data_IF_480192295020
#
_entry.id   IF_480192295020
#
_cell.length_a   1.000
_cell.length_b   1.000
_cell.length_c   1.000
_cell.angle_alpha   90.00
_cell.angle_beta   90.00
_cell.angle_gamma   90.00
#
_symmetry.space_group_name_H-M   'P 1'
#
loop_
_entity.id
_entity.type
_entity.pdbx_description
1 polymer ?
#
# COMPACT_ATOMS: atom_id res chain seq x y z
N UNK A 1 -15.45 37.40 -0.29
CA UNK A 1 -14.72 36.98 -1.33
C UNK A 1 -13.43 37.94 -2.09
N UNK A 2 -12.34 37.77 -1.88
CA UNK A 2 -11.37 38.94 -3.03
C UNK A 2 -11.80 38.58 -4.42
N UNK A 3 -12.16 39.96 -5.18
CA UNK A 3 -12.49 40.03 -6.84
C UNK A 3 -12.09 38.99 -7.60
N UNK A 4 -10.72 39.05 -7.38
CA UNK A 4 -9.68 37.93 -8.24
C UNK A 4 -10.23 36.75 -7.98
N UNK A 5 -10.35 36.09 -6.81
CA UNK A 5 -11.25 34.82 -6.94
C UNK A 5 -12.24 34.07 -7.98
N UNK A 6 -12.99 35.39 -8.10
CA UNK A 6 -13.94 34.62 -9.08
C UNK A 6 -13.71 34.40 -10.21
N UNK A 7 -12.77 34.55 -11.25
CA UNK A 7 -13.28 34.30 -12.23
C UNK A 7 -12.61 32.83 -12.02
N UNK A 8 -10.99 32.12 -11.37
CA UNK A 8 -10.95 30.76 -11.05
C UNK A 8 -11.89 30.04 -10.10
N UNK A 9 -12.73 30.37 -10.13
CA UNK A 9 -14.03 29.55 -9.59
C UNK A 9 -15.05 29.11 -10.09
N UNK A 10 -15.41 30.04 -11.03
CA UNK A 10 -16.32 30.15 -12.23
C UNK A 10 -15.63 29.08 -13.37
N UNK A 11 -14.59 28.93 -13.54
CA UNK A 11 -13.43 28.21 -14.56
C UNK A 11 -13.74 26.47 -13.72
N UNK A 12 -13.55 26.69 -12.78
CA UNK A 12 -13.38 25.43 -11.49
C UNK A 12 -14.85 24.53 -11.83
N UNK A 13 -15.97 25.42 -11.71
CA UNK A 13 -17.50 24.77 -11.29
C UNK A 13 -17.54 24.45 -13.46
N UNK A 14 -17.26 25.04 -14.04
CA UNK A 14 -17.39 24.87 -15.58
C UNK A 14 -16.88 23.69 -15.39
N UNK A 15 -15.71 23.39 -15.67
CA UNK A 15 -15.16 22.59 -15.64
C UNK A 15 -15.66 20.99 -15.02
N UNK A 16 -15.94 21.43 -13.68
CA UNK A 16 -16.50 20.28 -13.24
C UNK A 16 -18.01 19.78 -13.79
N UNK A 17 -18.90 20.58 -13.73
CA UNK A 17 -20.18 20.53 -14.75
C UNK A 17 -19.99 19.56 -16.40
N UNK A 18 -19.40 20.14 -17.09
CA UNK A 18 -18.84 19.74 -18.34
C UNK A 18 -18.36 18.45 -17.97
N UNK A 19 -17.58 18.33 -17.16
CA UNK A 19 -17.37 16.57 -16.71
C UNK A 19 -18.56 16.08 -16.25
N UNK A 20 -19.61 16.30 -16.27
CA UNK A 20 -20.87 15.53 -15.86
C UNK A 20 -20.67 15.60 -14.54
N UNK A 21 -20.48 16.61 -13.68
CA UNK A 21 -20.59 16.51 -12.26
C UNK A 21 -21.49 17.57 -11.93
N UNK A 22 -21.68 17.59 -10.62
CA UNK A 22 -22.38 18.87 -10.01
C UNK A 22 -21.76 19.31 -8.93
N UNK A 23 -21.93 20.94 -9.12
CA UNK A 23 -21.07 21.48 -8.43
C UNK A 23 -22.15 22.81 -7.58
N UNK A 24 -21.83 22.73 -6.29
CA UNK A 24 -22.93 23.25 -5.34
C UNK A 24 -21.88 24.37 -4.33
N UNK A 25 -22.48 25.84 -4.70
CA UNK A 25 -21.81 26.50 -3.80
C UNK A 25 -22.64 26.83 -2.41
N UNK A 26 -21.89 27.34 -1.43
CA UNK A 26 -22.66 27.51 0.11
C UNK A 26 -22.11 29.13 0.48
N UNK A 27 -22.55 29.89 0.74
CA UNK A 27 -22.84 31.18 1.78
C UNK A 27 -21.91 32.44 0.69
N UNK A 28 -22.03 33.39 0.95
CA UNK A 28 -21.47 34.32 0.20
C UNK A 28 -22.82 35.15 -0.63
N UNK A 29 -22.15 36.07 -1.93
CA UNK A 29 -22.80 36.61 -2.90
C UNK A 29 -22.64 35.18 -4.25
N UNK A 30 -23.43 34.52 -4.46
CA UNK A 30 -23.40 33.82 -5.53
C UNK A 30 -24.47 34.76 -6.78
N UNK A 31 -24.49 35.66 -6.88
CA UNK A 31 -24.97 36.19 -7.90
C UNK A 31 -24.60 36.33 -8.93
N UNK A 32 -23.15 36.31 -9.58
CA UNK A 32 -22.06 36.15 -9.94
C UNK A 32 -22.14 35.36 -10.72
N UNK A 33 -22.18 33.75 -10.50
CA UNK A 33 -22.12 32.81 -10.41
C UNK A 33 -23.37 32.26 -11.32
N UNK A 34 -24.43 32.57 -10.59
CA UNK A 34 -25.71 32.57 -10.84
C UNK A 34 -25.95 33.42 -12.34
N UNK A 35 -25.82 34.20 -12.54
CA UNK A 35 -25.80 35.50 -13.99
C UNK A 35 -24.41 34.33 -15.21
N UNK A 36 -23.70 34.40 -14.50
CA UNK A 36 -22.51 33.43 -15.67
C UNK A 36 -23.07 32.34 -15.99
N UNK A 37 -23.88 31.22 -15.69
CA UNK A 37 -24.01 29.90 -15.42
C UNK A 37 -25.21 29.44 -15.31
N UNK A 38 -26.47 30.72 -15.89
CA UNK A 38 -27.91 30.32 -16.35
C UNK A 38 -28.03 28.89 -17.17
N UNK A 39 -27.37 28.93 -17.69
CA UNK A 39 -28.04 27.62 -18.87
C UNK A 39 -27.46 26.02 -17.99
N UNK A 40 -26.79 25.85 -16.86
CA UNK A 40 -26.52 24.90 -16.46
C UNK A 40 -27.02 25.26 -14.98
N UNK A 41 -27.52 25.89 -14.51
CA UNK A 41 -28.44 26.44 -13.22
C UNK A 41 -29.08 25.53 -12.85
N UNK A 42 -29.20 24.45 -11.78
CA UNK A 42 -30.26 23.31 -11.67
C UNK A 42 -31.24 24.26 -9.93
N UNK A 43 -31.02 24.51 -9.04
CA UNK A 43 -31.67 25.23 -8.30
C UNK A 43 -30.59 26.22 -7.34
N UNK A 44 -31.67 27.40 -6.79
CA UNK A 44 -30.73 28.07 -5.90
C UNK A 44 -32.06 28.48 -4.50
N UNK A 45 -31.48 28.21 -3.32
CA UNK A 45 -32.26 28.15 -2.21
C UNK A 45 -31.38 29.39 -0.62
N UNK A 46 -32.40 30.14 0.00
CA UNK A 46 -31.57 30.47 0.96
C UNK A 46 -32.09 30.03 1.98
N UNK A 47 -31.11 28.68 3.27
CA UNK A 47 -31.41 28.33 4.43
C UNK A 47 -31.99 28.87 5.60
N UNK A 48 -32.57 28.60 6.55
CA UNK A 48 -33.23 29.34 7.75
C UNK A 48 -32.30 30.15 8.26
N UNK A 49 -30.81 30.27 8.14
CA UNK A 49 -29.69 30.95 8.70
C UNK A 49 -29.27 32.10 7.75
N UNK A 50 -30.26 32.05 7.02
CA UNK A 50 -29.45 33.50 5.59
C UNK A 50 -28.33 32.91 4.62
N UNK A 51 -28.14 31.66 4.50
CA UNK A 51 -26.99 31.31 3.73
C UNK A 51 -27.73 31.20 2.41
N UNK A 52 -26.96 31.28 0.97
CA UNK A 52 -27.66 31.19 -0.14
C UNK A 52 -26.67 29.99 -0.35
N UNK A 53 -27.51 28.30 -1.14
CA UNK A 53 -26.97 27.54 -1.52
C UNK A 53 -27.17 27.85 -3.23
N UNK A 54 -26.71 27.42 -4.09
CA UNK A 54 -26.47 27.65 -5.66
C UNK A 54 -26.02 25.69 -5.59
N UNK A 55 -26.61 25.28 -6.85
CA UNK A 55 -26.28 24.38 -7.57
C UNK A 55 -26.38 24.06 -8.69
N UNK A 56 -25.28 23.91 -9.44
CA UNK A 56 -25.18 23.69 -11.29
C UNK A 56 -24.94 22.51 -11.78
N UNK A 57 -25.43 21.92 -12.88
CA UNK A 57 -25.30 20.67 -12.94
C UNK A 57 -25.84 20.71 -14.70
N UNK A 58 -25.30 19.88 -15.72
CA UNK A 58 -25.84 19.75 -16.60
C UNK A 58 -27.12 18.60 -16.76
N UNK A 59 -28.06 18.66 -17.28
CA UNK A 59 -29.15 17.56 -17.59
C UNK A 59 -29.01 16.26 -18.39
N UNK A 60 -28.32 15.40 -18.42
CA UNK A 60 -28.46 14.03 -19.31
C UNK A 60 -29.86 13.28 -19.10
N UNK A 61 -30.60 13.13 -20.22
CA UNK A 61 -31.40 12.03 -20.33
C UNK A 61 -31.29 11.00 -19.47
N UNK A 62 -32.06 10.52 -18.93
CA UNK A 62 -31.50 9.43 -18.34
C UNK A 62 -31.19 9.27 -16.70
N UNK A 63 -30.73 10.80 -16.36
CA UNK A 63 -30.42 11.02 -14.56
C UNK A 63 -31.07 11.58 -13.83
N UNK A 64 -31.45 10.65 -12.70
CA UNK A 64 -32.66 11.07 -11.82
C UNK A 64 -32.37 12.66 -11.48
N UNK A 65 -33.69 13.49 -11.69
CA UNK A 65 -33.41 14.76 -10.52
C UNK A 65 -33.23 14.70 -9.36
N UNK A 66 -32.38 15.71 -8.86
CA UNK A 66 -32.23 15.76 -7.73
C UNK A 66 -33.13 16.89 -7.20
N UNK A 67 -34.25 16.48 -6.92
CA UNK A 67 -35.22 16.71 -6.40
C UNK A 67 -35.14 17.43 -5.00
N UNK A 68 -36.00 18.37 -4.58
CA UNK A 68 -35.78 19.42 -3.16
C UNK A 68 -35.45 18.99 -2.38
N UNK A 69 -35.05 17.90 -1.62
CA UNK A 69 -35.47 17.41 -0.74
C UNK A 69 -34.57 16.21 0.26
N UNK A 70 -33.04 15.75 -0.71
CA UNK A 70 -31.87 15.10 -0.20
C UNK A 70 -30.74 15.96 -0.40
N UNK A 71 -30.46 15.73 1.12
CA UNK A 71 -29.17 16.05 0.94
C UNK A 71 -28.25 15.29 0.87
N UNK A 72 -27.79 15.98 -0.12
CA UNK A 72 -25.93 15.19 -1.15
C UNK A 72 -25.53 14.65 0.38
N UNK A 73 -25.05 13.51 0.32
CA UNK A 73 -24.42 13.24 1.44
C UNK A 73 -23.37 13.38 2.12
N UNK A 74 -23.82 14.11 3.45
CA UNK A 74 -22.77 14.77 4.40
C UNK A 74 -21.78 13.34 4.99
N UNK A 75 -20.91 13.33 4.66
CA UNK A 75 -19.81 12.52 4.86
C UNK A 75 -19.84 12.46 6.57
N UNK A 76 -20.71 11.67 7.39
CA UNK A 76 -19.87 11.56 8.75
C UNK A 76 -19.35 10.46 8.80
N UNK A 77 -17.89 10.77 9.68
CA UNK A 77 -17.46 10.19 10.18
C UNK A 77 -18.37 9.47 11.81
N UNK A 78 -18.59 8.45 11.45
CA UNK A 78 -18.83 7.73 13.05
C UNK A 78 -17.86 8.09 13.76
N UNK A 79 -18.73 9.10 15.43
CA UNK A 79 -17.80 8.89 16.28
C UNK A 79 -18.81 8.27 17.43
N UNK A 80 -18.13 6.83 17.60
CA UNK A 80 -18.63 5.55 18.02
C UNK A 80 -18.03 6.75 19.51
N UNK A 81 -19.23 7.54 20.17
CA UNK A 81 -19.99 7.70 22.04
C UNK A 81 -20.49 8.98 21.64
N UNK A 82 -22.09 8.99 22.02
CA UNK A 82 -22.49 10.07 22.45
C UNK A 82 -22.29 10.24 24.26
N UNK A 83 -21.11 10.98 24.31
CA UNK A 83 -21.18 11.38 26.05
C UNK A 83 -20.44 12.75 25.87
N UNK A 84 -21.05 13.55 26.39
CA UNK A 84 -20.42 14.96 26.67
C UNK A 84 -19.58 15.93 25.73
N UNK A 85 -20.19 16.56 25.01
CA UNK A 85 -19.27 17.81 24.26
C UNK A 85 -18.30 18.13 25.04
N UNK A 86 -17.05 18.49 25.30
CA UNK A 86 -16.63 19.72 25.71
C UNK A 86 -16.32 20.56 24.47
N UNK A 87 -16.59 21.53 25.34
CA UNK A 87 -16.91 22.96 24.45
C UNK A 87 -15.39 23.40 23.38
N UNK A 88 -16.27 23.36 21.97
CA UNK A 88 -14.95 23.50 21.27
C UNK A 88 -14.48 24.84 21.32
N UNK A 89 -13.84 25.61 22.47
CA UNK A 89 -12.89 26.75 22.03
C UNK A 89 -11.90 26.33 20.73
N UNK A 90 -12.02 27.59 20.23
CA UNK A 90 -11.19 27.99 18.75
C UNK A 90 -9.86 27.56 19.24
N UNK A 91 -9.03 26.59 18.39
CA UNK A 91 -7.94 25.98 18.13
C UNK A 91 -7.02 27.64 18.10
N UNK A 92 -6.32 28.08 19.19
CA UNK A 92 -5.74 28.78 19.14
C UNK A 92 -4.14 28.60 18.76
N UNK A 93 -3.96 29.07 17.22
CA UNK A 93 -2.23 28.66 16.66
C UNK A 93 -1.20 29.63 17.68
N UNK A 94 -1.23 29.51 18.75
CA UNK A 94 -0.10 30.45 19.56
C UNK A 94 0.92 29.20 20.19
N UNK A 95 0.63 27.96 19.90
CA UNK A 95 1.74 26.86 20.77
C UNK A 95 0.94 26.67 22.11
N UNK A 96 -0.25 27.44 22.45
CA UNK A 96 -0.93 26.82 23.86
C UNK A 96 -1.53 25.03 23.60
N UNK A 97 -1.41 24.67 22.48
CA UNK A 97 -1.93 23.08 21.85
C UNK A 97 -1.28 22.36 22.78
N UNK A 98 0.03 22.69 23.10
CA UNK A 98 0.87 21.31 23.85
C UNK A 98 1.32 21.36 25.44
N UNK A 99 0.44 20.78 25.99
CA UNK A 99 -0.16 20.33 27.42
C UNK A 99 1.33 19.26 27.92
N UNK A 100 1.08 19.59 29.79
CA UNK A 100 2.24 18.52 29.98
C UNK A 100 1.69 18.20 31.39
N UNK A 101 2.18 17.58 32.21
CA UNK A 101 1.97 16.59 33.46
C UNK A 101 1.96 17.71 34.58
N UNK A 102 1.02 17.75 35.64
CA UNK A 102 1.19 18.21 36.40
C UNK A 102 2.90 18.21 37.65
N UNK A 103 2.70 19.50 37.79
CA UNK A 103 4.49 19.21 38.58
C UNK A 103 5.80 19.63 37.41
N UNK A 104 5.39 20.19 36.72
CA UNK A 104 6.61 20.49 35.38
C UNK A 104 6.80 22.30 35.74
N UNK A 105 7.91 22.83 36.50
CA UNK A 105 8.34 24.34 35.78
C UNK A 105 7.58 25.02 34.97
N UNK A 106 7.36 25.74 35.05
CA UNK A 106 6.71 26.70 33.86
C UNK A 106 7.84 27.03 32.77
N UNK A 107 8.96 27.42 33.42
CA UNK A 107 10.03 27.67 32.23
C UNK A 107 10.39 26.43 31.43
N UNK A 108 10.34 25.23 32.61
CA UNK A 108 10.80 24.40 31.67
C UNK A 108 9.67 23.83 30.53
N UNK A 109 8.55 23.98 30.61
CA UNK A 109 6.98 23.92 29.69
C UNK A 109 7.74 25.14 28.96
N UNK A 110 7.92 26.12 28.69
CA UNK A 110 7.87 26.76 27.63
C UNK A 110 8.93 26.54 26.76
N UNK A 111 10.27 26.34 27.24
CA UNK A 111 11.75 26.00 26.77
C UNK A 111 11.01 24.30 25.90
N UNK A 112 10.59 23.29 26.14
CA UNK A 112 10.58 22.30 25.81
C UNK A 112 9.56 22.54 24.65
N UNK A 113 8.05 23.66 24.64
CA UNK A 113 7.39 23.49 23.54
C UNK A 113 8.35 24.23 22.71
N UNK A 114 8.78 25.18 22.78
CA UNK A 114 9.71 26.26 21.62
C UNK A 114 10.46 25.23 21.17
N UNK A 115 11.02 23.89 21.72
CA UNK A 115 12.37 23.24 21.78
C UNK A 115 10.95 22.10 20.48
N UNK A 116 10.48 21.76 20.98
CA UNK A 116 8.91 20.72 19.87
C UNK A 116 8.76 21.58 18.24
N UNK A 117 7.87 22.71 18.87
CA UNK A 117 7.99 23.89 17.66
C UNK A 117 9.03 24.23 16.74
N UNK A 118 10.82 24.34 16.77
CA UNK A 118 11.81 24.44 16.34
C UNK A 118 12.17 23.64 15.41
N UNK A 119 12.52 22.33 16.29
CA UNK A 119 12.42 20.92 15.63
C UNK A 119 11.59 20.23 14.46
N UNK A 120 10.32 21.30 14.47
CA UNK A 120 9.64 20.28 13.44
C UNK A 120 8.36 19.19 14.31
N UNK A 121 7.78 19.44 14.87
CA UNK A 121 7.55 18.73 15.55
C UNK A 121 7.91 17.18 15.82
N UNK A 122 9.08 16.79 16.48
CA UNK A 122 9.75 15.20 16.24
C UNK A 122 9.15 14.75 17.42
N UNK A 123 8.82 13.05 16.66
CA UNK A 123 8.48 12.07 17.95
C UNK A 123 9.03 12.08 19.40
N UNK A 124 8.37 11.80 19.74
CA UNK A 124 8.64 11.91 21.29
C UNK A 124 9.67 11.16 21.81
N UNK A 125 10.02 10.20 21.18
CA UNK A 125 11.51 9.37 21.42
C UNK A 125 12.39 9.81 20.77
N UNK A 126 12.49 10.49 19.56
CA UNK A 126 13.69 11.54 18.87
C UNK A 126 13.62 12.18 20.03
N UNK A 127 12.45 13.73 20.36
CA UNK A 127 13.10 14.29 21.17
C UNK A 127 13.38 13.72 22.76
N UNK A 128 13.78 13.08 23.43
CA UNK A 128 13.60 11.98 24.22
C UNK A 128 15.38 11.99 24.30
N UNK A 129 15.69 11.37 22.86
CA UNK A 129 16.74 10.64 22.53
C UNK A 129 17.70 11.96 22.21
N UNK A 130 17.07 13.20 22.15
CA UNK A 130 18.24 14.72 22.13
C UNK A 130 18.66 15.12 23.10
N UNK A 131 17.37 15.26 23.84
CA UNK A 131 17.21 15.62 25.19
C UNK A 131 18.32 15.02 26.06
N UNK A 132 18.90 13.41 25.99
CA UNK A 132 19.51 12.47 26.78
C UNK A 132 20.96 13.00 26.19
N UNK A 133 21.27 12.89 24.63
CA UNK A 133 22.43 13.60 24.45
C UNK A 133 23.00 14.75 24.67
N UNK A 134 22.10 15.80 25.24
CA UNK A 134 22.35 17.24 25.32
C UNK A 134 22.69 17.16 26.67
N UNK A 135 23.01 15.85 27.34
CA UNK A 135 23.02 16.20 29.18
C UNK A 135 21.48 16.38 29.79
N UNK A 136 20.70 16.83 29.47
CA UNK A 136 19.48 17.16 30.51
C UNK A 136 19.31 16.36 31.54
N UNK A 137 18.83 17.20 32.44
CA UNK A 137 18.75 16.87 34.06
C UNK A 137 17.48 15.62 33.41
N UNK A 138 17.30 14.52 34.54
CA UNK A 138 16.49 13.44 34.39
C UNK A 138 14.65 14.06 34.68
N UNK A 139 14.34 15.27 35.59
CA UNK A 139 13.31 15.81 35.42
C UNK A 139 12.85 16.20 34.01
N UNK A 140 13.72 16.87 33.17
CA UNK A 140 13.04 17.38 31.95
C UNK A 140 13.24 16.19 30.97
N UNK A 141 13.92 15.35 30.97
CA UNK A 141 13.03 14.13 30.26
C UNK A 141 12.08 13.41 30.55
N UNK A 142 11.85 12.97 31.95
CA UNK A 142 10.40 13.24 32.49
C UNK A 142 8.94 14.09 31.87
N UNK A 143 9.49 15.43 32.38
CA UNK A 143 8.72 16.51 31.28
C UNK A 143 8.15 16.17 29.81
N UNK A 144 9.57 15.64 29.02
CA UNK A 144 9.53 16.00 27.60
C UNK A 144 8.29 14.25 27.53
N UNK A 145 8.37 13.41 28.04
CA UNK A 145 7.85 11.99 28.31
C UNK A 145 6.17 12.19 28.58
N UNK A 146 6.23 13.22 29.50
CA UNK A 146 4.70 13.60 29.65
C UNK A 146 4.02 14.67 28.89
N UNK A 147 4.74 15.04 27.62
CA UNK A 147 4.42 16.43 26.76
C UNK A 147 3.51 15.87 25.94
N UNK A 148 2.09 16.49 25.90
CA UNK A 148 0.83 16.08 24.40
C UNK A 148 0.99 17.32 23.79
N UNK A 149 0.95 16.92 22.31
CA UNK A 149 0.43 18.22 21.40
C UNK A 149 -0.42 17.61 20.28
N UNK A 150 -1.29 18.60 20.54
CA UNK A 150 -2.79 18.49 19.86
C UNK A 150 -2.34 18.85 17.96
N UNK A 151 -1.73 19.21 17.98
CA UNK A 151 -0.74 19.05 16.26
C UNK A 151 -1.06 18.00 15.99
N UNK A 152 0.70 17.62 16.77
CA UNK A 152 0.64 15.91 16.76
C UNK A 152 -0.02 15.01 16.65
N UNK A 153 -1.26 15.29 17.38
CA UNK A 153 -2.21 13.88 17.39
C UNK A 153 -3.40 13.84 16.40
N UNK A 154 -3.55 15.10 16.06
CA UNK A 154 -4.70 15.47 14.73
C UNK A 154 -4.04 14.87 13.65
N UNK A 155 -2.12 15.02 13.41
CA UNK A 155 -1.63 14.95 12.34
C UNK A 155 -1.27 13.39 12.39
N UNK A 156 -1.62 12.69 13.48
CA UNK A 156 -0.91 11.15 14.05
C UNK A 156 -1.57 10.73 12.99
N UNK A 157 -0.88 9.80 12.05
CA UNK A 157 -1.53 8.61 10.90
C UNK A 157 -2.14 7.73 11.52
N UNK A 158 -2.78 7.09 11.25
CA UNK A 158 -3.78 5.60 11.78
C UNK A 158 -2.98 4.46 12.33
N UNK A 159 -3.05 4.81 13.45
CA UNK A 159 -1.85 3.77 14.32
C UNK A 159 -2.68 1.85 13.68
N UNK A 160 -1.68 1.34 13.72
CA UNK A 160 -1.67 -0.06 13.19
C UNK A 160 -2.41 -0.63 14.37
N UNK A 161 -3.80 -1.02 13.98
CA UNK A 161 -4.32 -2.25 15.08
C UNK A 161 -3.56 -3.11 15.33
N UNK A 162 -3.81 -3.19 16.99
CA UNK A 162 -2.93 -4.64 16.75
C UNK A 162 -3.64 -5.86 16.46
N UNK A 163 -3.22 -6.67 16.09
CA UNK A 163 -3.84 -7.67 15.32
C UNK A 163 -4.29 -8.83 16.47
N UNK A 164 -5.52 -8.69 16.75
CA UNK A 164 -5.93 -9.64 17.63
C UNK A 164 -6.65 -11.29 16.96
N UNK A 165 -6.04 -11.38 15.46
CA UNK A 165 -6.67 -12.46 14.86
C UNK A 165 -4.96 -13.48 15.21
N UNK A 166 -5.19 -14.85 15.54
CA UNK A 166 -3.76 -15.52 15.52
C UNK A 166 -3.56 -15.67 13.85
N UNK A 167 -2.19 -15.83 13.69
CA UNK A 167 -1.78 -15.73 12.39
C UNK A 167 -2.01 -16.90 11.90
N UNK A 168 -2.94 -16.62 10.46
CA UNK A 168 -3.59 -18.19 10.01
C UNK A 168 -1.84 -18.52 9.66
N UNK A 169 -1.35 -19.73 9.83
CA UNK A 169 -0.57 -20.74 9.09
C UNK A 169 -1.22 -21.18 7.97
N UNK A 170 -0.36 -20.59 6.76
CA UNK A 170 -0.39 -20.88 5.63
C UNK A 170 1.07 -22.00 5.06
N UNK A 171 0.77 -23.23 4.92
CA UNK A 171 1.74 -23.91 3.81
C UNK A 171 2.08 -23.19 2.60
N UNK A 172 2.82 -23.90 2.07
CA UNK A 172 3.33 -23.38 0.66
C UNK A 172 2.10 -23.73 -0.50
N UNK A 173 1.95 -22.70 -1.48
CA UNK A 173 0.99 -22.93 -2.41
C UNK A 173 -0.74 -23.06 -1.83
N UNK A 174 -0.95 -22.71 -0.43
CA UNK A 174 -2.27 -22.66 0.13
C UNK A 174 -2.93 -21.32 -0.35
N UNK A 175 -2.79 -20.69 -0.36
CA UNK A 175 -3.21 -19.38 -0.44
C UNK A 175 -2.09 -18.49 -1.33
N UNK A 176 -2.12 -18.03 -2.44
CA UNK A 176 -1.60 -17.40 -3.56
C UNK A 176 -2.33 -15.54 -3.72
N UNK A 177 -1.64 -14.86 -3.43
CA UNK A 177 -2.28 -13.59 -3.77
C UNK A 177 -1.92 -12.85 -5.07
N UNK A 178 -3.19 -12.82 -6.08
CA UNK A 178 -2.53 -12.18 -7.06
C UNK A 178 -2.86 -10.76 -7.54
N UNK A 179 -2.23 -9.94 -7.69
CA UNK A 179 -2.55 -8.57 -8.37
C UNK A 179 -1.76 -8.06 -9.32
N UNK A 180 -1.95 -6.71 -10.10
CA UNK A 180 -1.47 -6.17 -11.09
C UNK A 180 -0.53 -5.03 -10.89
N UNK A 181 0.87 -5.12 -10.77
CA UNK A 181 1.59 -3.74 -10.59
C UNK A 181 2.00 -2.91 -11.85
N UNK A 182 1.62 -2.05 -11.53
CA UNK A 182 2.04 -1.08 -12.64
C UNK A 182 3.64 -0.09 -12.74
N UNK A 183 4.42 -0.30 -13.40
CA UNK A 183 6.14 0.30 -13.33
C UNK A 183 6.66 0.74 -14.50
N UNK A 184 7.75 1.61 -14.97
CA UNK A 184 8.11 2.51 -15.90
C UNK A 184 9.41 2.08 -15.94
N UNK A 185 9.84 2.06 -17.14
CA UNK A 185 11.24 1.88 -17.52
C UNK A 185 11.98 3.06 -17.80
N UNK A 186 13.20 3.17 -17.98
CA UNK A 186 13.80 4.14 -17.93
C UNK A 186 13.62 5.30 -18.82
N UNK A 187 12.98 4.73 -20.12
CA UNK A 187 12.19 5.73 -20.91
C UNK A 187 10.96 6.28 -20.22
N UNK A 188 10.45 6.13 -19.19
CA UNK A 188 9.15 6.29 -18.81
C UNK A 188 7.81 5.55 -19.28
N UNK A 189 8.49 4.24 -20.06
CA UNK A 189 7.09 3.81 -20.76
C UNK A 189 6.48 2.66 -19.74
N UNK A 190 5.38 2.83 -19.24
CA UNK A 190 4.52 1.59 -18.74
C UNK A 190 4.22 0.48 -18.94
N UNK A 191 4.73 -0.28 -18.02
CA UNK A 191 4.64 -1.50 -18.24
C UNK A 191 3.45 -2.05 -16.61
N UNK A 192 2.75 -3.39 -17.33
CA UNK A 192 2.19 -4.17 -16.24
C UNK A 192 2.54 -5.48 -16.29
N UNK A 193 2.82 -5.56 -14.61
CA UNK A 193 3.29 -7.04 -14.03
C UNK A 193 2.19 -7.74 -13.71
N UNK A 194 2.03 -8.71 -13.41
CA UNK A 194 1.32 -9.48 -12.96
C UNK A 194 2.13 -10.24 -12.26
N UNK A 195 1.56 -10.12 -10.75
CA UNK A 195 2.36 -10.26 -8.94
C UNK A 195 1.83 -11.11 -8.66
N UNK A 196 2.28 -12.40 -8.61
CA UNK A 196 1.76 -13.43 -7.62
C UNK A 196 2.94 -14.06 -6.11
N UNK A 197 1.91 -13.85 -5.19
CA UNK A 197 2.78 -13.84 -4.09
C UNK A 197 1.86 -15.17 -3.43
N UNK A 198 3.20 -16.02 -2.42
CA UNK A 198 2.41 -16.88 -2.23
C UNK A 198 2.63 -16.62 -0.56
N UNK A 199 1.19 -16.72 0.00
CA UNK A 199 1.13 -16.15 1.96
C UNK A 199 1.78 -16.94 3.02
N UNK A 200 2.19 -18.55 2.53
CA UNK A 200 2.76 -18.64 3.49
C UNK A 200 4.66 -18.70 3.64
N UNK A 201 5.17 -18.57 2.47
CA UNK A 201 6.38 -18.37 2.57
C UNK A 201 6.97 -16.78 1.76
N UNK A 202 5.88 -16.18 1.38
CA UNK A 202 6.22 -14.99 0.95
C UNK A 202 6.73 -14.68 -0.12
N UNK A 203 6.86 -16.32 -1.18
CA UNK A 203 7.53 -16.17 -2.22
C UNK A 203 6.63 -15.43 -4.16
N UNK A 204 7.60 -14.76 -3.86
CA UNK A 204 7.11 -13.67 -4.90
C UNK A 204 7.47 -13.84 -6.74
N UNK A 205 6.49 -14.18 -7.61
CA UNK A 205 6.58 -13.61 -8.87
C UNK A 205 6.21 -12.62 -9.28
N UNK A 206 7.28 -11.88 -10.48
CA UNK A 206 6.26 -10.24 -10.71
C UNK A 206 6.83 -10.87 -12.49
N UNK A 207 5.51 -10.75 -13.07
CA UNK A 207 5.60 -11.13 -14.83
C UNK A 207 5.16 -10.29 -15.64
N UNK A 208 6.12 -9.48 -16.40
CA UNK A 208 5.45 -8.35 -17.47
C UNK A 208 4.69 -9.32 -18.34
N UNK A 209 3.38 -8.21 -18.28
CA UNK A 209 2.43 -9.04 -19.61
C UNK A 209 2.37 -7.86 -20.88
N UNK A 210 2.40 -8.60 -21.80
CA UNK A 210 2.04 -8.01 -23.20
C UNK A 210 0.98 -7.34 -23.74
N UNK A 211 0.07 -7.81 -22.67
CA UNK A 211 -1.20 -7.14 -23.18
C UNK A 211 -1.88 -7.39 -21.66
N UNK A 212 -3.45 -6.45 -21.78
CA UNK A 212 -4.40 -6.64 -20.72
C UNK A 212 -5.37 -7.73 -20.88
N UNK A 213 -5.59 -8.27 -22.06
CA UNK A 213 -6.33 -9.23 -21.80
C UNK A 213 -6.72 -10.15 -21.26
N UNK A 214 -7.53 -10.84 -21.21
CA UNK A 214 -7.91 -12.31 -19.49
C UNK A 214 -6.75 -13.10 -20.49
N UNK A 215 -6.80 -13.32 -21.46
CA UNK A 215 -6.09 -14.53 -22.12
C UNK A 215 -4.53 -14.30 -21.49
N UNK A 216 -4.01 -13.32 -21.46
CA UNK A 216 -2.88 -12.81 -21.15
C UNK A 216 -2.85 -13.39 -19.74
N UNK A 217 -3.14 -12.35 -18.86
CA UNK A 217 -3.13 -13.21 -17.31
C UNK A 217 -3.50 -14.35 -17.40
N UNK A 218 -4.44 -15.33 -18.14
CA UNK A 218 -4.58 -16.74 -17.82
C UNK A 218 -3.43 -17.54 -18.13
N UNK A 219 -2.61 -16.72 -19.36
CA UNK A 219 -1.41 -17.83 -19.54
C UNK A 219 -0.15 -17.59 -19.11
N UNK A 220 0.09 -16.43 -18.22
CA UNK A 220 0.71 -16.09 -17.33
C UNK A 220 0.45 -16.87 -16.03
N UNK A 221 -0.87 -16.30 -15.48
CA UNK A 221 -0.89 -17.40 -14.03
C UNK A 221 -0.70 -18.36 -14.31
N UNK A 222 -1.03 -19.45 -15.85
CA UNK A 222 -0.72 -21.02 -15.28
C UNK A 222 0.40 -21.19 -15.88
N UNK A 223 1.83 -20.65 -17.07
CA UNK A 223 2.97 -20.84 -17.13
C UNK A 223 3.90 -20.61 -15.76
N UNK A 224 3.76 -19.72 -15.39
CA UNK A 224 4.81 -18.98 -14.48
C UNK A 224 4.16 -19.65 -12.86
N UNK A 225 3.26 -20.28 -12.27
CA UNK A 225 3.08 -20.58 -11.33
C UNK A 225 2.30 -22.22 -11.09
N UNK A 226 1.20 -22.42 -12.00
CA UNK A 226 0.00 -23.46 -12.29
C UNK A 226 1.10 -25.06 -12.61
N UNK A 227 2.15 -24.48 -13.45
CA UNK A 227 2.89 -25.36 -14.42
C UNK A 227 3.80 -25.83 -13.35
N UNK A 228 5.20 -24.84 -12.91
CA UNK A 228 6.11 -24.93 -12.01
C UNK A 228 5.90 -25.90 -10.43
N UNK A 229 4.45 -24.92 -10.04
CA UNK A 229 4.39 -25.30 -8.36
C UNK A 229 2.98 -26.22 -8.17
N UNK A 230 2.10 -26.34 -9.40
CA UNK A 230 0.70 -27.43 -8.97
C UNK A 230 -0.41 -25.92 -9.03
N UNK A 231 -1.81 -26.10 -9.13
CA UNK A 231 -2.17 -25.51 -8.64
C UNK A 231 -2.66 -25.24 -7.42
N UNK A 232 -2.70 -23.57 -6.55
CA UNK A 232 -3.09 -23.80 -5.45
C UNK A 232 -4.37 -23.44 -4.74
N UNK A 233 -4.81 -23.88 -3.22
CA UNK A 233 -6.08 -24.02 -2.81
C UNK A 233 -6.62 -22.98 -3.19
N UNK A 234 -6.31 -22.16 -2.87
CA UNK A 234 -6.87 -20.48 -2.71
C UNK A 234 -6.27 -19.50 -3.64
N UNK A 235 -7.15 -18.55 -4.33
CA UNK A 235 -6.27 -17.40 -4.84
C UNK A 235 -7.17 -16.05 -4.13
N UNK A 236 -6.11 -15.41 -3.35
CA UNK A 236 -6.87 -14.09 -3.37
C UNK A 236 -6.95 -12.69 -3.96
N UNK A 237 -7.59 -12.07 -4.36
CA UNK A 237 -8.04 -11.06 -5.65
C UNK A 237 -8.36 -9.84 -4.94
N UNK A 238 -8.31 -8.71 -5.73
CA UNK A 238 -8.57 -6.76 -5.16
C UNK A 238 -9.47 -7.24 -6.00
N UNK A 239 -10.18 -5.91 -5.84
CA UNK A 239 -11.75 -5.75 -5.91
C UNK A 239 -11.57 -5.17 -7.40
N UNK A 240 -10.83 -4.88 -7.87
CA UNK A 240 -10.52 -4.36 -9.31
C UNK A 240 -10.82 -5.84 -10.56
N UNK A 241 -11.18 -7.06 -10.01
CA UNK A 241 -11.79 -7.48 -10.84
C UNK A 241 -11.41 -8.05 -12.32
N UNK A 242 -10.24 -7.57 -12.57
CA UNK A 242 -9.56 -8.01 -13.90
C UNK A 242 -8.66 -9.35 -13.96
N UNK A 243 -8.15 -9.69 -12.36
CA UNK A 243 -7.30 -10.51 -12.40
C UNK A 243 -8.27 -11.84 -12.19
N UNK A 244 -9.80 -11.38 -11.45
CA UNK A 244 -10.62 -12.41 -11.52
C UNK A 244 -10.64 -13.17 -12.77
N UNK A 245 -11.44 -11.81 -13.86
CA UNK A 245 -11.50 -12.12 -15.24
C UNK A 245 -11.01 -13.37 -15.57
N UNK A 246 -9.63 -12.96 -15.96
CA UNK A 246 -8.50 -13.48 -16.19
C UNK A 246 -8.42 -14.70 -15.80
N UNK A 247 -8.49 -15.21 -14.65
CA UNK A 247 -8.02 -16.21 -14.26
C UNK A 247 -9.08 -17.02 -13.93
N UNK A 248 -10.98 -17.17 -14.47
CA UNK A 248 -11.91 -17.95 -13.61
C UNK A 248 -11.75 -19.29 -13.92
N UNK A 249 -11.68 -19.06 -15.40
CA UNK A 249 -11.48 -20.36 -16.05
C UNK A 249 -10.42 -21.52 -15.64
N UNK A 250 -9.61 -20.70 -15.41
CA UNK A 250 -8.26 -21.84 -14.81
C UNK A 250 -8.48 -22.35 -13.48
N UNK A 251 -8.96 -21.38 -12.40
CA UNK A 251 -9.73 -21.57 -11.49
C UNK A 251 -10.78 -22.52 -11.26
N UNK A 252 -11.76 -22.49 -12.43
CA UNK A 252 -12.61 -23.80 -12.48
C UNK A 252 -12.32 -25.27 -12.85
N UNK A 253 -11.22 -25.05 -13.66
CA UNK A 253 -10.63 -25.82 -13.89
C UNK A 253 -9.70 -26.61 -13.30
N UNK A 254 -8.57 -26.05 -11.92
CA UNK A 254 -8.08 -26.35 -11.40
C UNK A 254 -9.02 -26.84 -9.81
N UNK A 255 -9.73 -26.49 -9.69
CA UNK A 255 -10.64 -26.47 -8.30
C UNK A 255 -9.90 -25.41 -7.34
N UNK A 256 -9.80 -24.41 -8.06
CA UNK A 256 -9.14 -23.10 -7.09
C UNK A 256 -10.14 -22.65 -6.21
N UNK A 257 -10.43 -22.21 -4.93
CA UNK A 257 -11.45 -21.27 -4.29
C UNK A 257 -10.70 -19.71 -4.36
N UNK A 258 -12.38 -18.85 -4.67
CA UNK A 258 -11.46 -17.75 -5.19
C UNK A 258 -11.64 -16.32 -3.76
N UNK A 259 -10.88 -16.01 -3.23
CA UNK A 259 -11.02 -14.97 -1.79
C UNK A 259 -11.23 -13.86 -2.65
N UNK A 260 -12.24 -13.16 -2.44
CA UNK A 260 -12.28 -11.40 -2.58
C UNK A 260 -12.25 -10.84 -1.03
N UNK A 261 -10.73 -10.18 -1.43
CA UNK A 261 -10.44 -9.20 0.01
C UNK A 261 -11.56 -8.56 0.93
N UNK A 262 -12.84 -7.79 -0.11
CA UNK A 262 -13.84 -6.57 -0.28
C UNK A 262 -14.46 -6.90 1.47
N UNK A 263 -14.45 -8.04 2.23
CA UNK A 263 -15.02 -8.46 3.45
C UNK A 263 -14.73 -8.97 4.60
N UNK A 264 -13.21 -9.31 4.24
CA UNK A 264 -12.60 -10.07 5.51
C UNK A 264 -11.29 -9.31 5.46
N UNK A 265 -11.16 -8.57 5.97
CA UNK A 265 -9.98 -7.82 6.93
C UNK A 265 -8.74 -6.87 6.26
N UNK A 266 -8.36 -6.07 6.32
CA UNK A 266 -7.65 -5.21 5.80
C UNK A 266 -6.37 -5.99 6.03
N UNK A 267 -5.74 -6.69 6.99
CA UNK A 267 -4.70 -7.36 7.12
C UNK A 267 -3.95 -8.11 6.29
N UNK A 268 -5.43 -9.01 5.44
CA UNK A 268 -4.90 -10.16 4.15
C UNK A 268 -4.66 -9.51 3.04
N UNK A 269 -5.30 -8.51 2.89
CA UNK A 269 -4.76 -7.25 1.99
C UNK A 269 -3.03 -6.86 2.17
N UNK A 270 -2.88 -6.64 2.94
CA UNK A 270 -1.58 -6.14 3.77
C UNK A 270 -0.28 -6.85 3.24
N UNK A 271 -0.58 -8.18 3.15
CA UNK A 271 0.19 -9.64 2.85
C UNK A 271 0.76 -9.05 1.53
N UNK A 272 0.24 -9.40 -0.10
CA UNK A 272 0.41 -8.87 -1.18
C UNK A 272 0.68 -7.34 -1.34
N UNK A 273 0.12 -6.40 -1.04
CA UNK A 273 0.59 -5.16 -1.19
C UNK A 273 2.01 -4.45 -0.49
N UNK A 274 1.94 -5.25 0.35
CA UNK A 274 3.45 -4.87 0.89
C UNK A 274 4.58 -5.77 0.59
N UNK A 275 4.38 -7.03 -0.14
CA UNK A 275 5.50 -7.72 -1.08
C UNK A 275 5.16 -6.93 -2.60
N UNK A 276 4.25 -6.50 -2.79
CA UNK A 276 4.51 -5.80 -3.86
C UNK A 276 5.05 -4.28 -3.68
N UNK A 277 4.76 -3.38 -2.84
CA UNK A 277 5.46 -2.24 -2.35
C UNK A 277 7.37 -3.07 -1.86
N UNK A 278 7.76 -3.75 -1.30
CA UNK A 278 9.01 -4.12 -1.23
C UNK A 278 9.70 -4.34 -2.66
N UNK A 279 9.07 -4.75 -3.84
CA UNK A 279 9.28 -5.41 -5.34
C UNK A 279 9.37 -3.79 -5.84
N UNK A 280 8.74 -2.84 -5.77
CA UNK A 280 8.31 -1.91 -6.36
C UNK A 280 9.64 -0.77 -5.75
N UNK A 281 10.42 -0.68 -4.67
CA UNK A 281 11.56 -0.40 -4.39
C UNK A 281 13.05 -0.76 -4.44
N UNK A 282 12.85 -1.96 -4.78
CA UNK A 282 14.46 -2.94 -5.71
C UNK A 282 13.82 -2.32 -6.84
N UNK A 283 13.07 -2.60 -7.62
CA UNK A 283 12.75 -2.30 -9.16
C UNK A 283 13.10 -0.97 -9.45
N UNK A 284 12.65 -0.07 -9.01
CA UNK A 284 13.34 1.68 -9.34
C UNK A 284 14.53 1.78 -9.21
N UNK A 285 15.30 1.13 -8.23
CA UNK A 285 16.61 1.12 -7.91
C UNK A 285 17.28 0.33 -8.85
N UNK A 286 17.14 -1.01 -9.09
CA UNK A 286 17.27 -1.88 -10.18
C UNK A 286 17.14 -0.99 -11.88
N UNK A 287 16.33 -0.41 -12.01
CA UNK A 287 15.82 0.45 -13.42
C UNK A 287 16.98 1.76 -13.69
N UNK A 288 17.16 2.35 -12.19
CA UNK A 288 18.00 3.53 -12.43
C UNK A 288 19.61 3.52 -12.50
N UNK A 289 19.95 2.24 -12.27
CA UNK A 289 21.18 1.58 -12.18
C UNK A 289 21.59 0.88 -13.18
N UNK A 290 20.80 0.31 -13.81
CA UNK A 290 20.65 -0.77 -14.74
C UNK A 290 20.37 -0.13 -16.25
N UNK A 291 19.36 1.64 -15.86
CA UNK A 291 19.08 1.78 -17.25
C UNK A 291 17.97 0.98 -18.50
N UNK A 292 17.41 -0.21 -17.87
CA UNK A 292 16.70 -0.31 -18.26
C UNK A 292 15.23 -0.24 -19.17
N UNK A 293 15.50 -0.89 -20.16
CA UNK A 293 14.84 -0.14 -21.46
C UNK A 293 13.32 -1.37 -21.38
N UNK A 294 12.79 -1.42 -22.27
CA UNK A 294 11.05 -2.18 -22.73
C UNK A 294 11.92 -3.63 -23.05
N UNK A 295 12.72 -4.00 -24.02
CA UNK A 295 13.50 -4.94 -23.92
C UNK A 295 14.17 -5.80 -22.99
N UNK A 296 14.26 -5.32 -22.37
CA UNK A 296 14.98 -5.67 -20.76
C UNK A 296 14.30 -6.23 -19.62
N UNK A 297 12.93 -5.55 -19.41
CA UNK A 297 11.62 -5.47 -18.77
C UNK A 297 11.50 -7.06 -18.27
N UNK A 298 11.82 -7.77 -18.90
CA UNK A 298 11.86 -9.28 -18.71
C UNK A 298 12.76 -10.03 -17.11
N UNK A 299 13.74 -9.19 -18.35
CA UNK A 299 15.34 -10.34 -17.29
C UNK A 299 15.03 -9.45 -16.03
N UNK A 300 14.89 -7.88 -16.07
CA UNK A 300 14.65 -7.09 -14.74
C UNK A 300 14.07 -7.71 -13.89
N UNK A 301 12.82 -7.90 -14.33
CA UNK A 301 11.50 -8.60 -13.48
C UNK A 301 12.06 -9.88 -12.66
N UNK A 302 12.72 -10.67 -13.42
CA UNK A 302 13.39 -11.99 -12.99
C UNK A 302 14.56 -11.42 -11.99
N UNK A 303 15.30 -10.68 -11.75
CA UNK A 303 16.38 -10.22 -11.45
C UNK A 303 15.69 -9.82 -10.09
N UNK A 304 14.97 -9.17 -10.27
CA UNK A 304 14.25 -7.86 -9.17
C UNK A 304 13.70 -9.05 -8.20
N UNK A 305 12.64 -10.29 -8.71
CA UNK A 305 12.24 -11.15 -7.86
C UNK A 305 13.06 -11.84 -7.17
N UNK A 306 14.00 -12.56 -8.47
CA UNK A 306 15.14 -13.38 -7.35
C UNK A 306 15.90 -12.78 -6.27
N UNK A 307 16.19 -11.19 -6.60
CA UNK A 307 16.99 -10.68 -5.40
C UNK A 307 15.72 -10.59 -4.30
N UNK A 308 14.95 -10.21 -4.42
CA UNK A 308 13.69 -10.29 -3.48
C UNK A 308 13.44 -11.18 -2.12
N UNK A 309 13.58 -12.71 -3.51
CA UNK A 309 12.96 -14.20 -2.80
C UNK A 309 14.63 -14.64 -2.29
N UNK A 310 15.40 -14.09 -2.39
CA UNK A 310 16.42 -14.86 -1.82
C UNK A 310 17.18 -14.03 -0.90
N UNK A 311 17.22 -12.71 -0.78
CA UNK A 311 18.08 -12.13 0.25
C UNK A 311 17.29 -11.50 1.62
N UNK A 312 15.94 -11.68 1.15
CA UNK A 312 14.85 -11.19 2.28
C UNK A 312 14.20 -11.96 3.55
N UNK A 313 14.67 -12.41 4.56
CA UNK A 313 14.63 -13.61 5.64
C UNK A 313 13.50 -12.84 6.32
N UNK A 314 12.53 -13.97 6.52
CA UNK A 314 11.75 -14.49 7.59
C UNK A 314 11.89 -15.50 8.36
N UNK A 315 11.56 -15.29 9.89
CA UNK A 315 12.50 -16.23 10.91
C UNK A 315 13.50 -16.88 10.12
N UNK A 316 14.56 -16.69 9.64
CA UNK A 316 15.74 -16.61 9.47
C UNK A 316 15.81 -17.43 7.92
N UNK A 317 15.36 -17.54 7.38
CA UNK A 317 15.36 -18.25 6.36
C UNK A 317 14.54 -17.34 5.33
N UNK A 318 14.97 -17.62 3.78
CA UNK A 318 14.52 -16.73 2.52
C UNK A 318 13.64 -17.32 1.70
N UNK A 319 12.54 -17.39 1.04
CA UNK A 319 11.41 -17.38 0.12
C UNK A 319 11.77 -18.75 -0.55
N UNK A 320 13.02 -18.54 -1.01
CA UNK A 320 13.76 -19.34 -1.89
C UNK A 320 13.97 -20.65 -1.09
N UNK A 321 14.63 -20.12 0.10
CA UNK A 321 14.95 -21.89 1.02
C UNK A 321 13.52 -22.36 1.19
N UNK A 322 12.78 -21.75 1.88
CA UNK A 322 11.19 -22.39 1.84
C UNK A 322 10.98 -22.92 0.80
N UNK A 323 10.65 -22.38 -0.19
CA UNK A 323 10.13 -23.51 -1.48
C UNK A 323 10.91 -24.68 -2.09
N UNK A 324 12.16 -23.88 -2.33
CA UNK A 324 12.69 -24.96 -3.15
C UNK A 324 14.49 -25.63 -2.00
N UNK A 325 14.35 -25.45 -0.56
CA UNK A 325 15.37 -26.04 0.10
C UNK A 325 16.92 -25.48 -0.53
N UNK A 326 16.99 -24.68 -0.86
CA UNK A 326 18.03 -24.06 -1.70
C UNK A 326 18.93 -22.81 -1.21
N UNK A 327 19.54 -22.48 -0.70
CA UNK A 327 20.87 -21.45 -0.18
C UNK A 327 20.40 -20.35 -1.45
N UNK A 328 20.53 -18.96 -1.46
CA UNK A 328 21.24 -18.05 -2.57
C UNK A 328 22.19 -18.38 -2.91
N UNK A 329 22.84 -18.05 -4.72
CA UNK A 329 23.87 -18.66 -5.33
C UNK A 329 24.62 -17.09 -5.32
N UNK A 330 25.75 -17.20 -4.22
CA UNK A 330 26.63 -16.26 -3.98
C UNK A 330 27.46 -16.09 -5.23
N UNK A 331 27.74 -15.35 -5.36
CA UNK A 331 29.62 -14.98 -6.06
C UNK A 331 30.38 -15.64 -5.24
N UNK A 332 31.49 -16.33 -5.74
CA UNK A 332 32.92 -17.13 -5.27
C UNK A 332 33.47 -16.06 -4.18
N UNK A 333 33.35 -15.17 -4.32
CA UNK A 333 34.69 -14.12 -3.95
C UNK A 333 33.57 -13.49 -2.57
N UNK A 334 31.95 -13.59 -2.55
CA UNK A 334 31.79 -13.67 -1.18
C UNK A 334 30.75 -14.66 -0.17
N UNK A 335 30.92 -16.20 -1.35
CA UNK A 335 31.30 -17.39 -0.49
C UNK A 335 31.71 -17.74 1.09
N UNK A 336 31.52 -17.95 1.40
CA UNK A 336 31.95 -18.16 3.01
C UNK A 336 32.99 -19.37 2.47
N UNK A 337 34.63 -19.40 2.70
CA UNK A 337 35.83 -20.80 2.77
C UNK A 337 35.27 -22.05 3.64
N UNK A 338 34.26 -21.66 4.62
CA UNK A 338 34.11 -22.37 5.83
C UNK A 338 32.71 -22.90 5.72
N UNK A 339 31.95 -21.85 5.02
CA UNK A 339 30.71 -22.86 4.92
C UNK A 339 30.02 -23.69 3.75
N UNK A 340 30.68 -24.88 3.76
CA UNK A 340 30.77 -25.86 3.28
C UNK A 340 30.17 -25.56 1.74
N UNK A 341 31.78 -26.10 0.81
CA UNK A 341 31.15 -26.39 -0.76
C UNK A 341 30.45 -27.97 -0.27
N UNK A 342 29.31 -27.76 -1.54
CA UNK A 342 28.67 -29.26 -1.79
C UNK A 342 27.01 -28.70 -0.85
N UNK A 343 26.37 -28.07 -1.38
CA UNK A 343 24.93 -27.96 -0.97
C UNK A 343 24.16 -28.25 -2.39
N UNK A 344 24.66 -28.13 -3.19
CA UNK A 344 24.06 -29.04 -4.38
C UNK A 344 23.67 -30.34 -3.98
N UNK A 345 22.96 -30.80 -3.92
CA UNK A 345 21.54 -31.92 -3.54
C UNK A 345 21.80 -32.64 -5.01
N UNK A 346 23.19 -33.10 -5.43
CA UNK A 346 23.16 -33.58 -7.00
C UNK A 346 22.63 -35.14 -6.74
N UNK A 347 21.40 -35.62 -6.58
CA UNK A 347 21.11 -36.88 -6.74
C UNK A 347 21.74 -37.71 -7.62
N UNK A 348 22.15 -37.50 -8.53
CA UNK A 348 22.62 -37.75 -9.76
C UNK A 348 24.03 -38.59 -9.56
N UNK A 349 24.96 -38.19 -8.79
CA UNK A 349 26.09 -38.56 -8.12
C UNK A 349 26.34 -39.75 -7.13
N UNK A 350 24.94 -39.98 -6.58
CA UNK A 350 24.64 -41.35 -5.64
C UNK A 350 24.25 -42.30 -6.65
N UNK A 351 23.59 -42.26 -7.73
CA UNK A 351 23.04 -42.67 -8.62
C UNK A 351 24.45 -43.91 -9.31
N UNK A 352 25.47 -43.13 -9.95
CA UNK A 352 26.04 -43.11 -10.65
C UNK A 352 27.26 -44.07 -9.83
N UNK A 353 27.65 -44.10 -8.69
CA UNK A 353 28.50 -44.30 -7.55
C UNK A 353 28.23 -45.95 -7.30
N UNK A 354 27.16 -45.80 -6.66
CA UNK A 354 26.68 -47.24 -6.61
C UNK A 354 26.14 -48.49 -7.21
N UNK A 355 26.51 -48.14 -8.89
CA UNK A 355 26.27 -48.78 -10.10
C UNK A 355 27.53 -49.17 -10.23
N UNK A 356 28.84 -48.66 -9.82
CA UNK A 356 29.67 -49.20 -10.84
C UNK A 356 31.34 -49.64 -10.09
N UNK A 357 30.38 -50.13 -8.70
CA UNK A 357 31.18 -51.20 -8.10
C UNK A 357 30.74 -52.34 -7.04
N UNK A 358 30.04 -53.33 -8.51
CA UNK A 358 29.64 -54.62 -8.22
C UNK A 358 29.78 -54.63 -9.59
N UNK A 359 30.25 -55.24 -10.26
CA UNK A 359 30.63 -55.96 -11.87
C UNK A 359 31.53 -56.42 -12.04
N UNK A 360 32.80 -56.74 -10.95
CA UNK A 360 34.05 -57.37 -11.73
C UNK A 360 34.40 -58.76 -11.17
N UNK A 361 33.74 -59.73 -11.32
CA UNK A 361 34.30 -61.18 -10.96
C UNK A 361 33.15 -62.05 -10.68
N UNK A 362 32.66 -62.71 -11.43
CA UNK A 362 32.49 -64.36 -11.62
C UNK A 362 32.38 -65.00 -12.97
N UNK A 363 33.89 -65.47 -13.19
CA UNK A 363 34.17 -66.70 -13.53
C UNK A 363 32.76 -67.57 -14.24
N UNK A 364 32.79 -68.21 -14.93
CA UNK A 364 32.94 -69.30 -15.36
C UNK A 364 31.77 -70.21 -16.65
N UNK A 365 32.68 -70.33 -17.81
CA UNK A 365 31.98 -71.74 -18.92
C UNK A 365 30.89 -71.14 -19.70
#
# INVERSE_FOLDING_TARGET
MPKDAKDPILELIRTQVDGGETAILRGGDPDYFVDKLKGVLAWSRTDSYGEKWVCFSRQKEGHRRLDELRRPHQVHVLDENPGEEPDKQGLKYDGSGITFEDGVPGIVKSSLRRLHQNLGHPRKEDLVRHLRHAGCEDTIIKAAKGMRCDICAATAGPRISRPSAVPRMYDFNDCVGADLLHHHDIDDKRHTFLSLVDWGTSYHIAIPLEGFDNEDIEKAFNDHWVVPFGPPKTVSLDLDGAVQKGICRLCDWHNIGVKNVAAQAHWQAGITERQGAWWKSIWDRVRHELSITEDEVHLAASLVSSAKNELRRRCGHSPTEWVFGRHPRLPEGLADPDNGEKATADYAKHYFSERGAEGDGLDQQ
#
